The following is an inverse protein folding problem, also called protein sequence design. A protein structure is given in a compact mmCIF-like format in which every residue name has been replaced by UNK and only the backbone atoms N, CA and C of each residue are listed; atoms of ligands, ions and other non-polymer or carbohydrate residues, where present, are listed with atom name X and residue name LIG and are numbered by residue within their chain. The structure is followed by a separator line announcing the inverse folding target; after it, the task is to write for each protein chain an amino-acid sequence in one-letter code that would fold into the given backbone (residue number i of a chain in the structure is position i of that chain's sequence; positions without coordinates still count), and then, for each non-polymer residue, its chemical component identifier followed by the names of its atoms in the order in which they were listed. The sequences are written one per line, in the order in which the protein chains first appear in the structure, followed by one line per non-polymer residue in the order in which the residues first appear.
data_IF_245018254127
#
_entry.id   IF_245018254127
#
_cell.length_a   1.000
_cell.length_b   1.000
_cell.length_c   1.000
_cell.angle_alpha   90.00
_cell.angle_beta   90.00
_cell.angle_gamma   90.00
#
_symmetry.space_group_name_H-M   'P 1'
#
loop_
_entity.id
_entity.type
_entity.pdbx_description
1 polymer ?
#
# COMPACT_ATOMS: atom_id res chain seq x y z
N UNK A 1 -13.00 -1.66 34.18
CA UNK A 1 -13.26 -3.09 34.05
C UNK A 1 -13.08 -3.58 32.11
N UNK A 2 -12.25 -4.10 32.79
CA UNK A 2 -11.72 -5.36 32.49
C UNK A 2 -12.41 -6.54 30.99
N UNK A 3 -11.40 -7.13 30.49
CA UNK A 3 -11.11 -8.07 29.79
C UNK A 3 -11.15 -7.94 28.02
N UNK A 4 -10.41 -7.06 27.60
CA UNK A 4 -9.70 -7.39 26.06
C UNK A 4 -8.28 -7.29 26.07
N UNK A 5 -7.81 -8.67 26.88
CA UNK A 5 -6.17 -8.71 27.01
C UNK A 5 -6.03 -10.11 25.89
N UNK A 6 -4.83 -9.81 24.90
CA UNK A 6 -4.57 -11.48 24.93
C UNK A 6 -4.59 -12.65 24.12
N UNK A 7 -5.77 -12.31 22.90
CA UNK A 7 -5.45 -13.28 21.97
C UNK A 7 -4.68 -12.79 20.26
N UNK A 8 -4.26 -11.67 19.93
CA UNK A 8 -3.50 -11.39 18.92
C UNK A 8 -2.24 -12.32 18.79
N UNK A 9 -1.71 -12.44 19.63
CA UNK A 9 -0.14 -12.77 19.62
C UNK A 9 0.11 -14.44 18.95
N UNK A 10 -0.63 -15.33 19.42
CA UNK A 10 -0.33 -16.55 19.13
C UNK A 10 -0.88 -16.59 17.63
N UNK A 11 -1.58 -15.75 16.90
CA UNK A 11 -1.59 -15.98 15.01
C UNK A 11 -0.14 -15.18 14.33
N UNK A 12 1.16 -14.94 15.10
CA UNK A 12 1.56 -14.38 14.03
C UNK A 12 2.59 -15.42 14.37
N UNK A 13 2.86 -16.04 14.88
CA UNK A 13 3.81 -17.24 15.43
C UNK A 13 3.74 -18.60 14.87
N UNK A 14 2.08 -18.91 14.33
CA UNK A 14 2.12 -19.78 13.58
C UNK A 14 2.61 -20.06 12.01
N UNK A 15 2.82 -18.66 11.43
CA UNK A 15 3.47 -18.86 10.17
C UNK A 15 4.74 -18.58 10.09
N UNK A 16 5.27 -18.41 11.15
CA UNK A 16 6.91 -18.05 10.99
C UNK A 16 7.46 -19.80 11.36
N UNK A 17 6.50 -20.94 12.51
CA UNK A 17 7.39 -21.78 12.56
C UNK A 17 6.85 -23.29 11.27
N UNK A 18 6.36 -22.53 10.34
CA UNK A 18 5.90 -23.89 9.40
C UNK A 18 7.08 -23.39 8.29
N UNK A 19 7.75 -22.55 8.39
CA UNK A 19 8.77 -22.45 7.80
C UNK A 19 9.75 -23.32 8.05
N UNK A 20 9.89 -23.62 9.25
CA UNK A 20 11.42 -24.75 9.32
C UNK A 20 10.38 -26.15 9.75
N UNK A 21 9.55 -26.58 8.84
CA UNK A 21 8.99 -28.06 9.17
C UNK A 21 8.97 -28.76 8.24
N UNK A 22 8.95 -28.44 7.24
CA UNK A 22 9.10 -29.04 5.71
C UNK A 22 10.37 -29.16 4.97
N UNK A 23 11.49 -29.39 5.84
CA UNK A 23 12.72 -29.81 5.24
C UNK A 23 12.95 -31.57 5.58
N UNK A 24 12.22 -32.20 6.69
CA UNK A 24 12.38 -33.38 7.71
C UNK A 24 11.53 -34.61 6.84
N UNK A 25 10.71 -34.36 5.03
CA UNK A 25 10.17 -35.55 4.55
C UNK A 25 10.50 -35.86 3.06
N UNK A 26 12.18 -36.06 3.08
CA UNK A 26 12.83 -36.48 2.30
C UNK A 26 13.33 -38.06 2.42
N UNK A 27 12.73 -39.02 1.81
CA UNK A 27 12.76 -40.57 1.92
C UNK A 27 14.15 -41.07 2.81
N UNK A 28 14.64 -41.53 3.88
CA UNK A 28 15.53 -42.09 4.60
C UNK A 28 16.10 -42.76 3.61
N UNK A 29 17.24 -42.51 2.71
CA UNK A 29 18.37 -42.93 2.10
C UNK A 29 19.40 -44.02 3.24
N UNK A 30 19.37 -45.37 2.62
CA UNK A 30 20.30 -45.91 3.71
C UNK A 30 21.29 -45.22 4.07
N UNK A 31 22.19 -45.47 5.45
CA UNK A 31 23.05 -44.82 5.63
C UNK A 31 24.75 -45.11 4.94
N UNK A 32 25.01 -44.00 3.95
CA UNK A 32 26.28 -43.88 4.02
C UNK A 32 27.22 -43.68 4.93
N UNK A 33 28.28 -43.86 4.39
CA UNK A 33 29.78 -43.55 4.99
C UNK A 33 29.80 -42.31 6.02
N UNK A 34 29.87 -41.97 6.86
CA UNK A 34 30.20 -40.99 7.81
C UNK A 34 30.88 -39.53 6.77
N UNK A 35 30.70 -38.66 6.69
CA UNK A 35 30.54 -37.24 5.86
C UNK A 35 31.94 -37.20 6.59
N UNK A 36 33.10 -36.53 6.15
CA UNK A 36 34.51 -36.62 7.08
C UNK A 36 33.26 -34.94 7.60
N UNK A 37 34.27 -34.81 8.60
CA UNK A 37 33.91 -33.35 9.10
C UNK A 37 34.49 -31.94 8.35
N UNK A 38 35.74 -32.24 7.98
CA UNK A 38 36.70 -31.49 6.74
C UNK A 38 37.79 -32.58 5.89
N UNK A 39 37.74 -31.63 4.92
CA UNK A 39 38.33 -32.37 3.77
C UNK A 39 39.96 -32.10 4.47
N UNK A 40 40.83 -33.30 4.50
CA UNK A 40 41.96 -34.15 5.06
C UNK A 40 42.72 -34.34 3.81
N UNK A 41 42.03 -34.87 2.88
CA UNK A 41 42.73 -35.70 1.91
C UNK A 41 41.88 -35.22 0.24
N UNK A 42 43.02 -35.36 -0.53
CA UNK A 42 42.20 -35.48 -2.16
C UNK A 42 41.06 -36.46 -2.48
N UNK A 43 41.48 -37.54 -1.41
CA UNK A 43 40.94 -38.62 -1.84
C UNK A 43 38.63 -38.17 -1.06
N UNK A 44 38.74 -37.47 -0.07
CA UNK A 44 38.08 -36.80 0.27
C UNK A 44 36.66 -36.11 -0.90
N UNK A 45 37.24 -35.73 -1.62
CA UNK A 45 36.74 -34.61 -2.79
C UNK A 45 35.65 -35.95 -3.73
N UNK A 46 36.18 -36.89 -3.88
CA UNK A 46 35.64 -38.12 -4.40
C UNK A 46 34.47 -38.49 -3.75
N UNK A 47 34.30 -38.30 -2.62
CA UNK A 47 32.97 -38.63 -1.72
C UNK A 47 31.79 -38.36 -2.78
N UNK A 48 30.66 -38.90 -2.91
CA UNK A 48 29.29 -38.71 -3.17
C UNK A 48 28.66 -37.55 -2.54
N UNK A 49 28.94 -37.28 -1.33
CA UNK A 49 28.53 -36.13 -0.85
C UNK A 49 28.90 -34.59 -1.30
N UNK A 50 30.09 -35.12 -2.09
CA UNK A 50 30.70 -33.45 -2.65
C UNK A 50 30.47 -33.40 -4.21
N UNK A 51 30.27 -34.56 -4.72
CA UNK A 51 29.89 -34.29 -6.45
C UNK A 51 29.04 -33.29 -6.85
N UNK A 52 29.70 -32.66 -7.75
CA UNK A 52 28.10 -31.57 -8.53
C UNK A 52 27.72 -31.55 -9.43
N UNK A 53 26.53 -31.84 -9.63
CA UNK A 53 25.78 -32.23 -10.36
C UNK A 53 24.21 -31.45 -10.71
N UNK A 54 24.55 -30.59 -11.81
CA UNK A 54 23.56 -29.71 -12.37
C UNK A 54 21.95 -30.42 -12.21
N UNK A 55 22.15 -31.21 -12.84
CA UNK A 55 20.70 -31.97 -13.03
C UNK A 55 19.99 -31.97 -11.76
N UNK A 56 20.83 -33.24 -10.82
CA UNK A 56 20.21 -32.96 -9.14
C UNK A 56 19.77 -31.98 -8.57
N UNK A 57 20.42 -30.87 -8.71
CA UNK A 57 20.09 -29.46 -8.36
C UNK A 57 18.98 -29.14 -8.58
N UNK A 58 18.68 -29.39 -9.67
CA UNK A 58 17.70 -28.68 -10.91
C UNK A 58 16.35 -29.64 -10.32
N UNK A 59 16.56 -30.91 -9.87
CA UNK A 59 15.49 -32.12 -9.80
C UNK A 59 15.01 -31.81 -8.51
N UNK A 60 16.12 -31.30 -7.43
CA UNK A 60 16.32 -30.91 -6.24
C UNK A 60 15.21 -29.97 -6.08
N UNK A 61 15.53 -29.02 -6.79
CA UNK A 61 14.80 -27.64 -6.72
C UNK A 61 13.02 -27.52 -7.34
N UNK A 62 12.78 -28.50 -7.94
CA UNK A 62 11.24 -28.53 -8.82
C UNK A 62 10.56 -29.52 -8.06
N UNK A 63 11.49 -30.45 -6.63
CA UNK A 63 10.98 -31.42 -5.87
C UNK A 63 10.25 -30.65 -4.91
N UNK A 64 11.45 -29.74 -4.23
CA UNK A 64 10.83 -28.67 -3.34
C UNK A 64 9.37 -28.03 -3.29
N UNK A 65 9.53 -26.92 -4.63
CA UNK A 65 8.68 -26.19 -5.34
C UNK A 65 7.35 -27.05 -5.50
N UNK A 66 7.60 -28.12 -6.03
CA UNK A 66 6.04 -29.50 -5.89
C UNK A 66 5.24 -29.97 -4.85
N UNK A 67 6.40 -30.38 -3.90
CA UNK A 67 6.06 -31.15 -3.12
C UNK A 67 5.22 -30.07 -1.70
N UNK A 68 5.87 -29.11 -2.08
CA UNK A 68 5.93 -28.14 -0.50
C UNK A 68 5.88 -26.44 -0.43
N UNK A 69 5.18 -26.06 -1.49
CA UNK A 69 4.98 -24.37 -1.73
C UNK A 69 5.06 -23.90 -0.40
N UNK A 70 6.06 -22.92 0.05
CA UNK A 70 6.49 -22.27 1.10
C UNK A 70 5.67 -20.75 0.89
N UNK A 71 6.18 -20.47 -0.34
CA UNK A 71 6.21 -18.96 -0.65
C UNK A 71 5.37 -18.74 -2.22
N UNK A 72 4.13 -17.53 -1.73
CA UNK A 72 3.63 -16.87 -2.84
C UNK A 72 4.02 -16.84 -4.50
N UNK A 73 5.78 -17.15 -4.26
CA UNK A 73 6.33 -17.04 -5.56
C UNK A 73 6.19 -18.47 -5.99
N UNK A 74 6.32 -19.55 -5.07
CA UNK A 74 6.86 -21.09 -5.97
C UNK A 74 6.35 -21.54 -7.45
N UNK A 75 5.03 -20.81 -7.53
CA UNK A 75 4.89 -21.22 -8.93
C UNK A 75 5.40 -20.68 -9.88
N UNK A 76 5.98 -19.68 -9.64
CA UNK A 76 6.42 -18.61 -10.87
C UNK A 76 8.23 -19.08 -11.01
N UNK A 77 8.74 -19.73 -9.50
CA UNK A 77 9.80 -20.80 -9.33
C UNK A 77 9.67 -21.58 -10.19
N UNK A 78 8.51 -22.50 -9.97
CA UNK A 78 8.76 -23.75 -10.43
C UNK A 78 8.52 -23.87 -12.29
N UNK A 79 7.53 -23.07 -12.71
CA UNK A 79 7.64 -22.47 -14.24
C UNK A 79 9.27 -21.98 -15.01
N UNK A 80 9.77 -20.94 -13.60
CA UNK A 80 11.38 -20.79 -14.36
C UNK A 80 12.06 -22.10 -14.53
N UNK A 81 12.59 -23.02 -13.79
CA UNK A 81 12.96 -24.02 -13.48
C UNK A 81 12.46 -24.90 -14.37
N UNK A 82 11.44 -25.06 -14.19
CA UNK A 82 10.93 -25.81 -15.67
C UNK A 82 11.06 -25.88 -17.11
N UNK A 83 11.38 -24.49 -17.23
CA UNK A 83 11.71 -23.81 -18.77
C UNK A 83 13.32 -23.89 -19.11
N UNK A 84 14.03 -23.54 -18.21
CA UNK A 84 15.57 -23.18 -17.90
C UNK A 84 16.27 -23.79 -17.02
N UNK A 85 17.55 -24.26 -17.92
CA UNK A 85 18.17 -25.29 -16.55
C UNK A 85 19.34 -23.81 -16.25
N UNK A 86 19.46 -22.41 -15.85
CA UNK A 86 19.91 -21.85 -15.65
C UNK A 86 19.76 -21.33 -13.70
N UNK A 87 21.19 -21.03 -12.96
CA UNK A 87 20.78 -21.08 -11.72
C UNK A 87 21.12 -19.17 -11.97
N UNK A 88 20.43 -18.63 -10.70
CA UNK A 88 20.60 -17.10 -10.04
C UNK A 88 22.07 -16.91 -10.06
N UNK A 89 22.68 -17.45 -8.97
CA UNK A 89 23.56 -17.74 -7.59
C UNK A 89 24.54 -18.72 -7.76
N UNK A 90 24.25 -19.74 -8.49
CA UNK A 90 25.41 -21.24 -8.58
C UNK A 90 25.77 -20.90 -10.13
N UNK A 91 26.40 -19.65 -10.38
CA UNK A 91 27.56 -19.53 -11.84
C UNK A 91 28.55 -19.90 -11.37
N UNK A 92 29.46 -20.20 -12.49
CA UNK A 92 31.10 -20.82 -11.85
C UNK A 92 31.71 -19.44 -11.07
N UNK A 93 31.36 -18.80 -10.50
CA UNK A 93 32.04 -17.98 -9.64
C UNK A 93 31.95 -17.87 -8.28
N UNK A 94 30.91 -19.03 -7.69
CA UNK A 94 30.74 -19.50 -6.78
C UNK A 94 32.10 -19.95 -5.90
N UNK A 95 32.82 -20.60 -7.04
CA UNK A 95 34.22 -21.46 -6.12
C UNK A 95 35.34 -20.00 -6.38
N UNK A 96 34.79 -18.97 -7.52
CA UNK A 96 36.31 -18.57 -7.55
C UNK A 96 36.21 -17.08 -6.70
N UNK A 97 37.42 -16.39 -6.66
CA UNK A 97 37.39 -15.17 -5.99
C UNK A 97 37.66 -13.97 -7.15
N UNK A 98 36.36 -14.25 -8.02
CA UNK A 98 35.98 -13.38 -8.66
C UNK A 98 34.48 -13.05 -8.63
N UNK A 99 34.28 -11.84 -8.98
CA UNK A 99 33.11 -10.75 -8.25
C UNK A 99 31.77 -11.49 -8.53
N UNK A 100 31.22 -12.85 -8.55
CA UNK A 100 29.96 -13.62 -8.31
C UNK A 100 29.58 -13.85 -6.96
N UNK A 101 30.96 -14.01 -6.37
CA UNK A 101 30.26 -14.11 -5.12
C UNK A 101 30.09 -13.29 -4.13
N UNK A 102 29.87 -12.24 -4.90
CA UNK A 102 29.78 -11.17 -4.40
C UNK A 102 28.16 -10.42 -4.90
N UNK A 103 27.50 -11.41 -5.52
CA UNK A 103 25.93 -11.18 -5.51
C UNK A 103 25.32 -11.68 -4.41
N UNK A 104 25.22 -12.99 -3.97
CA UNK A 104 24.72 -13.50 -3.37
C UNK A 104 25.27 -12.44 -1.66
N UNK A 105 26.33 -12.26 -1.53
CA UNK A 105 26.62 -11.29 -0.48
C UNK A 105 26.24 -10.17 -0.76
N UNK A 106 25.71 -10.09 -1.87
CA UNK A 106 25.09 -8.52 -2.28
C UNK A 106 24.13 -8.67 -1.60
N UNK A 107 23.18 -9.87 -2.34
CA UNK A 107 21.49 -10.36 -1.99
C UNK A 107 21.62 -9.97 -0.16
N UNK A 108 22.62 -10.73 0.71
CA UNK A 108 22.08 -10.55 2.08
C UNK A 108 22.20 -9.06 2.92
N UNK A 109 23.23 -8.60 1.90
CA UNK A 109 23.44 -7.36 3.03
C UNK A 109 22.35 -7.03 2.44
N UNK A 110 21.71 -6.69 1.24
CA UNK A 110 20.08 -6.21 1.11
C UNK A 110 19.13 -6.71 2.26
N UNK A 111 18.96 -7.68 2.15
CA UNK A 111 18.09 -8.04 2.98
C UNK A 111 18.31 -8.19 4.64
N UNK A 112 19.89 -7.96 5.05
CA UNK A 112 19.80 -7.70 6.04
C UNK A 112 19.62 -6.49 7.18
N UNK A 113 19.46 -5.48 5.78
CA UNK A 113 19.65 -4.11 6.04
C UNK A 113 18.27 -3.81 5.82
N UNK A 114 17.21 -4.71 5.82
CA UNK A 114 15.49 -4.63 5.40
C UNK A 114 15.61 -3.65 6.71
N UNK A 115 15.55 -3.35 8.01
CA UNK A 115 15.63 -2.56 9.11
C UNK A 115 15.60 -0.97 8.71
N UNK A 116 16.07 -0.54 7.74
CA UNK A 116 15.78 0.82 7.25
C UNK A 116 14.64 1.11 6.37
N UNK A 117 14.11 -0.34 5.86
CA UNK A 117 12.55 0.18 5.44
C UNK A 117 11.60 0.07 6.56
N UNK A 118 11.62 0.17 8.23
CA UNK A 118 11.17 -0.03 9.16
C UNK A 118 10.68 -1.20 9.15
N UNK A 119 11.28 -2.43 8.72
CA UNK A 119 10.97 -3.65 8.48
C UNK A 119 11.58 -4.75 9.50
N UNK A 120 11.04 -5.97 10.06
CA UNK A 120 11.89 -6.96 11.04
C UNK A 120 12.84 -7.70 10.05
N UNK A 121 14.15 -7.14 10.54
CA UNK A 121 15.05 -7.89 9.97
C UNK A 121 15.16 -9.41 9.96
N UNK A 122 14.83 -10.19 10.61
CA UNK A 122 14.24 -11.48 10.80
C UNK A 122 12.65 -12.00 9.82
N UNK A 123 12.73 -10.95 9.23
CA UNK A 123 11.26 -11.91 7.88
C UNK A 123 12.50 -12.53 6.80
N UNK A 124 13.57 -12.46 6.41
CA UNK A 124 14.64 -13.31 5.47
C UNK A 124 15.22 -14.00 6.61
N UNK A 125 15.54 -15.18 5.92
CA UNK A 125 16.26 -16.29 6.57
C UNK A 125 17.77 -16.22 6.38
N UNK A 126 18.71 -14.80 6.38
CA UNK A 126 19.86 -14.34 6.05
C UNK A 126 21.02 -15.16 6.92
N UNK A 127 20.44 -15.24 8.18
CA UNK A 127 21.48 -16.09 9.27
C UNK A 127 21.72 -17.46 8.33
N UNK A 128 20.59 -18.31 7.96
CA UNK A 128 20.82 -19.56 7.82
C UNK A 128 21.00 -19.84 6.40
N UNK A 129 20.76 -18.52 5.28
CA UNK A 129 21.45 -19.14 3.80
C UNK A 129 22.97 -18.73 4.56
N UNK A 130 23.21 -17.41 5.02
CA UNK A 130 25.03 -17.47 5.35
C UNK A 130 25.83 -18.60 5.43
N UNK A 131 24.81 -19.59 6.78
CA UNK A 131 25.85 -20.57 7.32
C UNK A 131 25.60 -21.69 6.27
N UNK A 132 24.93 -21.33 5.09
CA UNK A 132 24.62 -22.51 3.74
C UNK A 132 26.19 -22.30 3.26
N UNK A 133 25.89 -20.71 2.89
CA UNK A 133 27.18 -20.37 1.81
C UNK A 133 28.33 -20.78 2.43
N UNK A 134 28.51 -20.44 3.60
CA UNK A 134 29.88 -20.86 4.40
C UNK A 134 30.22 -22.45 4.38
N UNK A 135 29.23 -23.44 4.63
CA UNK A 135 29.49 -24.96 4.54
C UNK A 135 29.93 -24.91 2.76
N UNK A 136 29.45 -24.46 1.83
CA UNK A 136 29.67 -24.35 0.05
C UNK A 136 30.84 -23.85 0.16
N UNK A 137 31.24 -22.94 0.83
CA UNK A 137 32.46 -22.35 0.55
C UNK A 137 34.36 -22.96 1.36
N UNK A 138 33.31 -23.39 2.17
CA UNK A 138 34.77 -24.18 3.19
C UNK A 138 34.67 -25.88 2.92
N UNK A 139 33.68 -25.69 1.87
CA UNK A 139 33.57 -27.43 1.56
C UNK A 139 33.48 -27.99 3.14
N UNK A 140 32.89 -27.62 4.19
CA UNK A 140 32.62 -28.18 5.30
C UNK A 140 30.76 -28.62 5.71
N UNK A 141 30.63 -29.96 5.24
CA UNK A 141 29.23 -30.23 4.95
C UNK A 141 28.74 -30.84 6.52
N UNK A 142 27.78 -30.31 6.69
CA UNK A 142 27.13 -30.77 8.40
C UNK A 142 26.69 -32.67 8.06
N UNK A 143 26.39 -33.08 8.91
CA UNK A 143 25.74 -34.90 8.67
C UNK A 143 24.62 -34.57 8.13
N UNK A 144 24.61 -35.34 7.14
CA UNK A 144 23.07 -35.77 6.44
C UNK A 144 23.55 -34.48 4.81
N UNK A 145 24.12 -33.74 4.64
CA UNK A 145 23.86 -33.02 4.21
C UNK A 145 24.96 -32.92 2.74
N UNK A 146 24.45 -32.86 1.29
CA UNK A 146 25.30 -33.21 0.27
C UNK A 146 25.12 -32.07 -0.38
N UNK A 147 26.62 -31.67 -0.84
CA UNK A 147 26.64 -30.18 -1.71
C UNK A 147 25.46 -30.14 -2.89
N UNK A 148 24.84 -31.10 -3.72
CA UNK A 148 23.89 -30.70 -4.29
C UNK A 148 22.62 -29.85 -3.16
N UNK A 149 22.61 -30.81 -2.11
CA UNK A 149 21.17 -29.89 -1.39
C UNK A 149 21.35 -28.68 -1.24
N UNK A 150 22.60 -28.29 -0.57
CA UNK A 150 22.98 -27.16 0.02
C UNK A 150 22.79 -26.29 -1.17
N UNK A 151 23.01 -26.57 -2.61
CA UNK A 151 23.49 -25.35 -3.46
C UNK A 151 21.73 -25.14 -3.92
N UNK A 152 20.99 -26.33 -4.13
CA UNK A 152 19.61 -26.26 -4.32
C UNK A 152 19.20 -25.54 -3.36
N UNK A 153 19.33 -25.61 -1.93
CA UNK A 153 18.80 -24.93 -1.22
C UNK A 153 18.88 -23.63 -1.16
N UNK A 154 19.93 -23.23 -1.22
CA UNK A 154 20.54 -21.79 -1.33
C UNK A 154 19.74 -21.06 -2.69
N UNK A 155 19.93 -21.82 -3.63
CA UNK A 155 19.26 -21.15 -4.94
C UNK A 155 18.43 -20.64 -4.80
N UNK A 156 17.22 -21.37 -4.30
CA UNK A 156 15.96 -21.67 -4.15
C UNK A 156 15.69 -20.22 -3.18
N UNK A 157 16.24 -20.32 -1.47
CA UNK A 157 16.13 -19.76 -0.73
C UNK A 157 16.85 -18.01 -1.21
N UNK A 158 17.36 -18.19 -2.08
CA UNK A 158 17.83 -16.41 -2.31
C UNK A 158 17.10 -16.05 -3.37
N UNK A 159 16.64 -16.97 -4.43
CA UNK A 159 15.40 -15.99 -5.57
C UNK A 159 14.21 -16.09 -4.70
N UNK A 160 13.22 -16.95 -3.70
CA UNK A 160 12.39 -16.37 -3.27
C UNK A 160 12.64 -15.53 -2.34
N UNK A 161 13.60 -15.64 -2.03
CA UNK A 161 13.87 -13.95 -0.45
C UNK A 161 13.69 -12.62 -1.68
N UNK A 162 14.66 -13.11 -2.54
CA UNK A 162 14.41 -11.91 -4.24
C UNK A 162 13.00 -11.30 -4.47
N UNK A 163 12.69 -12.36 -4.92
CA UNK A 163 11.08 -12.08 -5.13
C UNK A 163 10.30 -11.28 -4.00
N UNK A 164 10.50 -11.86 -2.78
CA UNK A 164 9.78 -11.47 -2.00
C UNK A 164 10.15 -10.05 -1.39
N UNK A 165 11.65 -9.48 -1.09
CA UNK A 165 12.21 -8.61 -1.06
C UNK A 165 11.68 -7.47 -2.13
N UNK A 166 11.97 -7.27 -3.53
CA UNK A 166 11.11 -6.62 -4.78
C UNK A 166 9.91 -6.08 -5.04
N UNK A 167 8.96 -7.19 -4.57
CA UNK A 167 7.53 -7.25 -4.65
C UNK A 167 6.95 -6.23 -3.10
N UNK A 168 7.54 -6.70 -1.98
CA UNK A 168 7.23 -5.94 -0.81
C UNK A 168 7.99 -4.53 -0.98
N UNK A 169 8.53 -4.05 -1.17
CA UNK A 169 9.44 -2.73 -1.71
C UNK A 169 8.77 -2.51 -2.60
N UNK A 170 8.10 -2.84 -3.60
CA UNK A 170 7.37 -1.80 -4.29
C UNK A 170 5.69 -1.72 -4.36
N UNK A 171 5.42 -2.92 -3.66
CA UNK A 171 3.74 -3.07 -3.46
C UNK A 171 3.23 -3.05 -1.63
N UNK A 172 4.23 -3.20 -1.17
CA UNK A 172 3.83 -3.30 0.14
C UNK A 172 3.99 -4.39 1.34
N UNK A 173 4.22 -4.71 2.21
CA UNK A 173 4.81 -6.09 3.62
C UNK A 173 3.38 -6.85 3.69
N UNK A 174 2.62 -5.42 3.92
CA UNK A 174 1.22 -6.16 4.75
C UNK A 174 0.29 -6.58 3.35
N UNK A 175 -0.71 -7.67 3.29
CA UNK A 175 -1.50 -8.48 2.46
C UNK A 175 -2.48 -7.14 1.84
N UNK A 176 -3.01 -7.52 1.68
CA UNK A 176 -4.42 -6.39 0.64
C UNK A 176 -5.09 -6.36 1.83
N UNK A 177 -5.79 -7.47 2.17
CA UNK A 177 -6.56 -8.01 3.29
C UNK A 177 -6.84 -6.75 4.76
N UNK A 178 -5.19 -6.62 5.04
CA UNK A 178 -5.17 -5.93 6.83
C UNK A 178 -4.98 -4.46 6.05
N UNK A 179 -4.86 -4.32 4.76
CA UNK A 179 -4.58 -2.82 4.47
C UNK A 179 -5.62 -1.45 4.62
N UNK A 180 -6.71 -2.20 5.03
CA UNK A 180 -7.89 -1.25 4.80
C UNK A 180 -8.81 -1.31 6.27
N UNK A 181 -9.16 0.32 6.31
CA UNK A 181 -10.67 -0.15 7.31
C UNK A 181 -11.48 0.16 5.84
N UNK A 182 -12.55 -0.69 6.19
CA UNK A 182 -13.62 -1.04 5.27
C UNK A 182 -15.03 -0.41 4.86
N UNK A 183 -14.70 0.92 5.83
CA UNK A 183 -15.56 1.55 6.67
C UNK A 183 -15.12 3.49 5.52
N UNK A 184 -13.96 3.37 5.21
CA UNK A 184 -13.13 4.46 5.13
C UNK A 184 -12.08 4.65 3.65
N UNK A 185 -11.82 3.68 3.62
CA UNK A 185 -10.92 3.03 2.71
C UNK A 185 -11.05 2.34 0.88
N UNK A 186 -11.28 2.62 0.14
CA UNK A 186 -11.78 2.00 -0.71
C UNK A 186 -11.16 2.66 -2.67
N UNK A 187 -9.47 2.52 -2.34
CA UNK A 187 -8.53 2.76 -3.15
C UNK A 187 -7.99 1.22 -3.74
N UNK A 188 -8.22 1.09 -5.06
CA UNK A 188 -7.99 -0.25 -5.64
C UNK A 188 -5.97 0.08 -5.59
N UNK A 189 -5.54 -1.05 -5.09
CA UNK A 189 -3.89 -1.02 -4.99
C UNK A 189 -3.80 -1.94 -6.16
N UNK A 190 -2.43 -1.96 -6.75
CA UNK A 190 -1.86 -2.70 -7.75
C UNK A 190 -1.17 -3.65 -6.57
N UNK A 191 -1.10 -4.84 -7.06
CA UNK A 191 -0.08 -5.95 -5.73
C UNK A 191 0.87 -6.92 -6.88
N UNK A 192 1.58 -7.39 -6.03
CA UNK A 192 2.68 -7.85 -7.40
C UNK A 192 1.80 -9.32 -7.84
N UNK A 193 1.99 -9.22 -9.62
CA UNK A 193 1.74 -10.37 -10.00
C UNK A 193 2.96 -10.95 -10.52
N UNK A 194 2.07 -12.40 -11.35
CA UNK A 194 3.29 -13.13 -12.16
C UNK A 194 4.37 -12.39 -13.12
N UNK A 195 3.56 -11.19 -13.66
CA UNK A 195 4.24 -10.56 -14.91
C UNK A 195 5.59 -9.87 -14.10
N UNK A 196 5.13 -9.36 -13.27
CA UNK A 196 5.75 -8.47 -12.35
C UNK A 196 7.29 -9.05 -11.70
N UNK A 197 6.99 -10.48 -11.40
CA UNK A 197 7.73 -11.73 -10.79
C UNK A 197 8.54 -12.13 -11.89
N UNK A 198 8.21 -12.24 -12.97
CA UNK A 198 9.19 -12.75 -13.91
C UNK A 198 9.77 -11.47 -14.41
N UNK A 199 9.16 -10.48 -15.11
CA UNK A 199 10.24 -9.59 -15.29
C UNK A 199 11.33 -8.58 -14.03
N UNK A 200 11.22 -9.50 -12.82
CA UNK A 200 12.08 -9.58 -11.97
C UNK A 200 13.16 -9.90 -12.00
N UNK A 201 13.11 -11.44 -11.99
CA UNK A 201 13.89 -12.59 -12.16
C UNK A 201 14.48 -12.22 -13.37
N UNK A 202 13.87 -11.30 -14.54
CA UNK A 202 14.92 -11.07 -16.00
C UNK A 202 16.43 -9.91 -15.45
N UNK A 203 15.88 -9.07 -14.98
CA UNK A 203 16.04 -8.02 -14.35
C UNK A 203 16.93 -8.10 -13.70
N UNK A 204 17.17 -9.31 -12.24
CA UNK A 204 18.09 -10.24 -12.13
C UNK A 204 19.26 -10.52 -12.84
N UNK A 205 18.67 -11.31 -13.46
CA UNK A 205 19.75 -12.32 -14.44
C UNK A 205 20.59 -10.88 -15.59
N UNK A 206 19.96 -10.21 -16.06
CA UNK A 206 20.80 -9.26 -16.87
C UNK A 206 21.80 -8.38 -15.99
N UNK A 207 21.39 -7.66 -14.88
CA UNK A 207 22.29 -6.98 -13.89
C UNK A 207 21.71 -6.82 -12.01
N UNK A 208 22.55 -7.89 -11.85
CA UNK A 208 21.69 -8.52 -10.51
C UNK A 208 22.14 -7.10 -9.40
N UNK A 209 23.20 -6.06 -9.35
CA UNK A 209 23.29 -4.77 -8.60
C UNK A 209 22.55 -4.15 -9.55
N UNK A 210 22.02 -3.97 -10.49
CA UNK A 210 21.49 -2.70 -11.00
C UNK A 210 19.67 -3.49 -10.72
N UNK A 211 19.49 -4.45 -10.36
CA UNK A 211 18.04 -5.22 -9.95
C UNK A 211 18.16 -4.65 -8.31
N UNK A 212 18.78 -4.65 -7.47
CA UNK A 212 18.90 -4.36 -6.02
C UNK A 212 18.27 -3.24 -6.02
N UNK A 213 19.29 -2.34 -6.50
CA UNK A 213 19.00 -0.85 -6.74
C UNK A 213 17.68 -0.32 -7.24
N UNK A 214 17.63 -0.69 -8.36
CA UNK A 214 15.65 -0.39 -8.89
C UNK A 214 14.67 -1.04 -7.81
N UNK A 215 15.12 -1.86 -7.22
CA UNK A 215 13.68 -2.49 -6.67
C UNK A 215 13.55 -1.46 -5.11
N UNK A 216 14.64 -0.49 -4.98
CA UNK A 216 14.43 0.77 -3.22
C UNK A 216 13.07 1.39 -4.31
N UNK A 217 12.89 2.32 -2.82
CA UNK A 217 11.65 3.08 -3.88
C UNK A 217 12.29 4.16 -3.44
N UNK A 218 11.86 4.81 -4.96
CA UNK A 218 12.94 6.23 -5.37
C UNK A 218 12.26 7.59 -4.93
N UNK A 219 11.60 7.46 -4.52
CA UNK A 219 10.06 8.76 -3.72
C UNK A 219 11.67 9.48 -2.95
N UNK A 220 11.81 10.77 -3.09
CA UNK A 220 12.16 11.60 -2.07
C UNK A 220 11.43 11.83 -0.82
N UNK A 221 10.40 11.65 -0.72
CA UNK A 221 9.73 11.45 0.69
C UNK A 221 9.51 10.49 1.64
N UNK A 222 9.91 9.21 0.27
CA UNK A 222 10.64 7.87 1.18
C UNK A 222 12.07 7.73 1.95
N UNK A 223 12.68 8.46 1.24
CA UNK A 223 14.18 8.62 1.74
C UNK A 223 14.13 9.36 2.95
N UNK A 224 13.35 10.26 2.56
CA UNK A 224 13.31 11.23 4.17
C UNK A 224 13.05 10.59 5.41
N UNK A 225 11.27 9.70 5.12
CA UNK A 225 11.42 8.97 6.11
C UNK A 225 12.41 7.74 6.55
N UNK A 226 12.93 7.18 6.17
CA UNK A 226 14.50 6.54 6.24
C UNK A 226 15.08 7.09 7.14
N UNK A 227 15.86 8.59 6.39
CA UNK A 227 16.78 9.73 7.18
C UNK A 227 15.82 9.46 8.66
N UNK A 228 14.79 10.10 9.13
CA UNK A 228 13.89 10.10 9.80
C UNK A 228 13.67 8.80 10.53
N UNK A 229 13.61 7.69 10.51
CA UNK A 229 13.62 6.69 11.30
C UNK A 229 15.08 6.32 11.97
N UNK A 230 16.25 6.54 10.69
CA UNK A 230 16.95 6.73 11.75
C UNK A 230 17.58 7.03 13.22
N UNK A 231 17.19 9.05 13.04
CA UNK A 231 17.32 9.53 13.97
C UNK A 231 16.25 9.41 15.14
N UNK A 232 15.02 8.61 14.65
CA UNK A 232 14.17 8.43 15.60
C UNK A 232 14.63 6.82 16.40
N UNK A 233 15.02 6.02 15.90
CA UNK A 233 15.96 4.55 17.09
C UNK A 233 16.86 5.24 17.25
N UNK A 234 17.42 6.32 17.81
CA UNK A 234 18.62 6.59 18.57
C UNK A 234 18.44 7.58 19.46
N UNK A 235 16.43 7.49 19.83
CA UNK A 235 16.35 8.15 20.58
C UNK A 235 15.96 6.87 21.93
N UNK A 236 15.77 7.66 22.76
CA UNK A 236 15.40 6.63 24.14
C UNK A 236 13.80 6.16 24.00
N UNK A 237 13.69 5.12 24.64
CA UNK A 237 12.07 4.87 24.58
C UNK A 237 11.52 5.01 25.08
N UNK A 238 10.67 6.37 24.92
CA UNK A 238 9.06 6.63 25.76
C UNK A 238 7.88 6.31 24.96
N UNK A 239 6.70 6.42 25.59
CA UNK A 239 4.94 6.80 24.80
C UNK A 239 5.37 7.33 23.82
N UNK A 240 6.09 8.74 23.85
CA UNK A 240 5.84 9.14 22.93
C UNK A 240 6.88 9.26 21.70
N UNK A 241 7.79 8.55 21.83
CA UNK A 241 9.14 8.24 20.72
C UNK A 241 8.48 7.11 20.49
N UNK A 242 7.41 6.14 21.24
CA UNK A 242 7.18 4.62 19.74
C UNK A 242 6.26 5.05 19.40
N UNK A 243 4.99 6.19 20.28
CA UNK A 243 3.88 6.59 19.05
C UNK A 243 4.48 6.96 17.61
N UNK A 244 5.25 8.13 17.46
CA UNK A 244 6.13 8.80 16.87
C UNK A 244 7.00 7.69 15.65
N UNK A 245 7.44 6.73 16.03
CA UNK A 245 8.43 5.63 15.15
C UNK A 245 7.16 4.72 14.71
N UNK A 246 5.63 4.46 15.32
CA UNK A 246 4.84 3.43 15.07
C UNK A 246 3.76 3.99 13.62
N UNK A 247 3.83 5.82 13.96
CA UNK A 247 3.19 6.38 12.48
C UNK A 247 4.04 6.58 11.37
N UNK A 248 5.39 6.69 11.99
CA UNK A 248 6.46 6.75 11.00
C UNK A 248 6.81 5.39 10.06
N UNK A 249 6.91 4.20 10.44
CA UNK A 249 6.52 3.37 9.92
C UNK A 249 5.38 2.72 9.09
N UNK A 250 4.24 2.90 9.64
CA UNK A 250 2.71 3.35 9.07
C UNK A 250 2.97 3.91 7.85
N UNK A 251 3.66 5.27 7.82
CA UNK A 251 3.32 5.74 6.66
C UNK A 251 4.19 5.40 5.44
N UNK A 252 5.82 4.65 5.85
CA UNK A 252 6.70 3.85 5.39
C UNK A 252 6.11 2.67 4.47
N UNK A 253 5.25 2.04 5.05
CA UNK A 253 4.11 1.05 4.70
C UNK A 253 3.20 1.67 3.55
N UNK A 254 2.94 2.57 3.89
CA UNK A 254 1.75 3.12 2.77
C UNK A 254 2.09 3.99 1.53
N UNK A 255 3.29 4.21 2.06
CA UNK A 255 4.06 5.13 0.75
C UNK A 255 4.79 3.78 -0.41
N UNK A 256 4.98 2.49 -0.04
CA UNK A 256 4.80 1.62 -0.87
C UNK A 256 4.08 1.19 -1.55
N UNK A 257 2.80 1.20 -1.13
CA UNK A 257 1.54 0.74 -1.79
C UNK A 257 1.34 1.50 -3.49
N UNK A 258 1.06 0.83 -4.48
CA UNK A 258 0.92 1.22 -5.42
C UNK A 258 -0.49 1.26 -5.80
N UNK A 259 -1.08 2.58 -6.25
CA UNK A 259 -2.81 2.80 -6.98
C UNK A 259 -2.84 2.38 -8.22
N UNK A 260 -3.96 1.87 -8.48
CA UNK A 260 -4.94 0.88 -9.08
C UNK A 260 -4.61 1.97 -10.38
N UNK A 261 -5.41 3.04 -10.41
CA UNK A 261 -5.49 4.27 -11.13
C UNK A 261 -3.63 5.06 -11.86
N UNK A 262 -3.77 5.13 -12.71
CA UNK A 262 -2.79 5.61 -13.28
C UNK A 262 -3.11 7.32 -13.14
N UNK A 263 -1.87 8.40 -12.62
CA UNK A 263 -2.49 9.51 -11.89
C UNK A 263 -2.88 10.33 -13.37
N UNK A 264 -1.99 10.11 -14.31
CA UNK A 264 -1.35 11.19 -15.10
C UNK A 264 -0.27 12.21 -15.25
N UNK A 265 -0.55 13.04 -15.70
CA UNK A 265 0.53 13.79 -15.62
C UNK A 265 -0.21 15.29 -14.91
N UNK A 266 -1.09 15.16 -14.91
CA UNK A 266 -2.18 16.58 -14.30
C UNK A 266 -3.16 16.02 -13.16
N UNK A 267 -3.27 16.05 -11.95
CA UNK A 267 -3.36 15.37 -10.98
C UNK A 267 -3.63 16.00 -9.86
N UNK A 268 -4.55 15.25 -8.76
CA UNK A 268 -4.73 15.92 -7.38
C UNK A 268 -4.51 15.12 -6.37
N UNK A 269 -4.23 15.62 -5.18
CA UNK A 269 -3.69 14.83 -3.86
C UNK A 269 -4.74 15.33 -2.97
N UNK A 270 -5.68 15.00 -2.28
CA UNK A 270 -6.36 16.27 -1.16
C UNK A 270 -5.70 14.91 0.12
N UNK A 271 -4.69 15.50 0.56
CA UNK A 271 -4.31 14.77 2.18
C UNK A 271 -5.35 15.54 3.06
N UNK A 272 -6.04 14.58 3.17
CA UNK A 272 -7.60 14.72 4.25
C UNK A 272 -6.91 14.52 5.68
N UNK A 273 -5.67 13.80 6.36
CA UNK A 273 -5.17 14.42 7.55
C UNK A 273 -4.47 15.82 7.45
N UNK A 274 -3.83 16.82 6.40
CA UNK A 274 -3.02 17.38 6.92
C UNK A 274 -3.86 18.47 6.25
N UNK A 275 -5.37 18.01 5.73
CA UNK A 275 -6.33 19.39 5.66
C UNK A 275 -5.36 20.30 4.41
N UNK A 276 -5.06 19.47 3.43
CA UNK A 276 -4.46 20.06 2.36
C UNK A 276 -5.18 19.79 1.01
N UNK A 277 -4.88 20.37 -0.10
CA UNK A 277 -5.11 19.83 -1.52
C UNK A 277 -3.72 20.45 -2.32
N UNK A 278 -3.36 19.55 -2.59
CA UNK A 278 -2.14 19.63 -3.92
C UNK A 278 -2.80 19.64 -5.14
N UNK A 279 -2.62 19.96 -6.50
CA UNK A 279 -2.72 20.28 -7.55
C UNK A 279 -2.09 20.40 -8.59
N UNK A 280 -1.39 19.09 -8.86
CA UNK A 280 -0.23 19.23 -9.48
C UNK A 280 -0.05 18.95 -11.30
N UNK A 281 0.63 19.58 -12.30
CA UNK A 281 0.13 19.79 -13.69
C UNK A 281 2.26 19.43 -13.80
N UNK A 282 2.52 17.74 -13.90
CA UNK A 282 3.61 17.66 -14.39
C UNK A 282 4.31 18.51 -15.90
N UNK A 283 3.34 18.86 -16.69
CA UNK A 283 3.62 19.00 -18.29
C UNK A 283 3.76 20.95 -18.15
N UNK A 284 3.97 21.40 -17.00
CA UNK A 284 3.84 22.86 -17.00
C UNK A 284 4.63 23.60 -15.80
N UNK A 285 5.13 22.19 -14.98
CA UNK A 285 6.13 22.26 -13.38
C UNK A 285 4.78 23.18 -12.61
N UNK A 286 3.70 22.93 -12.79
CA UNK A 286 2.84 23.68 -11.86
C UNK A 286 2.16 23.20 -10.49
N UNK A 287 2.22 23.74 -9.65
CA UNK A 287 1.25 23.51 -8.06
C UNK A 287 0.70 24.54 -7.76
N UNK A 288 -0.61 23.95 -7.74
CA UNK A 288 -2.03 24.85 -7.04
C UNK A 288 -1.92 24.43 -5.65
N UNK A 289 -1.73 24.88 -4.42
CA UNK A 289 -2.13 23.93 -3.19
C UNK A 289 -3.18 25.44 -2.56
N UNK A 290 -3.39 24.69 -1.60
CA UNK A 290 -4.77 25.16 -0.53
C UNK A 290 -5.53 24.39 0.52
N UNK A 291 -5.61 24.96 1.29
CA UNK A 291 -6.56 24.92 2.80
C UNK A 291 -7.84 24.00 1.98
N UNK A 292 -8.09 22.49 3.01
CA UNK A 292 -9.08 22.07 2.69
C UNK A 292 -10.22 21.94 3.76
N UNK A 293 -11.40 21.89 3.81
CA UNK A 293 -12.17 21.45 4.88
C UNK A 293 -12.70 19.77 4.40
N UNK A 294 -12.52 19.29 5.13
CA UNK A 294 -13.12 17.60 5.28
C UNK A 294 -14.32 16.76 6.48
N UNK A 295 -14.29 16.09 6.00
CA UNK A 295 -15.34 15.71 6.93
C UNK A 295 -15.28 15.21 8.65
N UNK A 296 -16.12 15.41 8.98
CA UNK A 296 -16.34 15.11 11.01
C UNK A 296 -15.84 13.42 10.70
N UNK A 297 -15.27 13.44 12.21
CA UNK A 297 -14.81 12.03 12.61
C UNK A 297 -16.36 10.91 12.61
N UNK A 298 -17.28 11.55 13.04
CA UNK A 298 -18.46 10.66 12.88
C UNK A 298 -19.35 10.83 11.17
N UNK A 299 -18.30 11.78 10.50
CA UNK A 299 -18.72 11.20 8.64
C UNK A 299 -17.23 11.74 7.85
N UNK A 300 -17.07 10.63 8.11
CA UNK A 300 -15.15 10.96 7.40
C UNK A 300 -15.57 10.87 6.10
N UNK A 301 -14.72 11.72 5.67
CA UNK A 301 -14.48 11.82 3.75
C UNK A 301 -13.54 10.19 3.69
N UNK A 302 -13.59 9.02 2.72
CA UNK A 302 -13.38 8.86 3.01
C UNK A 302 -11.91 8.55 1.79
N UNK A 303 -11.53 7.15 1.79
CA UNK A 303 -10.57 7.08 1.17
C UNK A 303 -10.53 6.85 -0.42
N UNK A 304 -10.26 7.52 -1.50
CA UNK A 304 -10.54 6.84 -2.53
C UNK A 304 -10.23 7.70 -3.71
N UNK A 305 -9.94 7.15 -5.19
CA UNK A 305 -8.96 7.30 -5.87
C UNK A 305 -10.40 7.58 -7.47
N UNK A 306 -10.26 8.87 -8.45
CA UNK A 306 -11.33 8.82 -9.53
C UNK A 306 -11.02 9.70 -10.17
N UNK A 307 -11.68 10.25 -11.32
CA UNK A 307 -11.17 11.17 -12.25
C UNK A 307 -12.05 12.06 -12.42
N UNK A 308 -12.27 13.30 -12.15
CA UNK A 308 -12.86 14.71 -12.15
C UNK A 308 -13.44 14.44 -13.86
N UNK A 309 -14.52 14.82 -14.13
CA UNK A 309 -14.79 14.53 -15.04
C UNK A 309 -16.14 15.74 -16.02
N UNK A 310 -16.54 16.63 -14.99
CA UNK A 310 -17.35 17.81 -15.30
C UNK A 310 -17.32 19.10 -13.75
N UNK A 311 -17.39 19.87 -13.62
CA UNK A 311 -17.81 21.41 -13.21
C UNK A 311 -18.77 21.39 -13.48
N UNK A 312 -19.71 22.37 -12.19
CA UNK A 312 -20.91 22.64 -12.71
C UNK A 312 -21.35 23.79 -11.70
N UNK A 313 -21.01 25.06 -12.53
CA UNK A 313 -21.18 26.48 -11.84
C UNK A 313 -22.38 27.00 -11.39
N UNK A 314 -22.96 27.65 -10.29
CA UNK A 314 -23.74 27.92 -9.85
C UNK A 314 -25.05 26.77 -9.71
N UNK A 315 -24.61 25.81 -8.93
CA UNK A 315 -25.65 24.83 -8.63
C UNK A 315 -26.27 24.59 -7.34
N UNK A 316 -27.32 24.16 -7.75
CA UNK A 316 -28.40 23.88 -6.71
C UNK A 316 -27.90 22.79 -6.00
N UNK A 317 -27.74 22.56 -4.55
CA UNK A 317 -27.71 21.89 -3.43
C UNK A 317 -28.86 20.98 -3.17
N UNK A 318 -29.20 19.60 -3.62
CA UNK A 318 -30.03 18.70 -3.95
C UNK A 318 -29.45 18.35 -2.14
N UNK A 319 -30.65 18.76 -1.12
CA UNK A 319 -29.94 18.13 0.77
C UNK A 319 -29.98 16.73 0.42
N UNK A 320 -28.60 15.83 1.11
CA UNK A 320 -29.07 14.73 1.50
C UNK A 320 -29.75 14.21 2.74
N UNK A 321 -30.66 12.98 2.56
CA UNK A 321 -31.44 12.38 3.05
C UNK A 321 -30.78 12.76 4.61
N UNK A 322 -29.86 12.27 5.21
CA UNK A 322 -29.38 12.27 6.34
C UNK A 322 -28.92 13.50 6.77
N UNK A 323 -28.96 14.51 6.30
CA UNK A 323 -29.19 16.20 6.46
C UNK A 323 -30.07 16.55 6.68
N UNK A 324 -31.50 16.01 6.09
CA UNK A 324 -32.38 16.13 5.98
C UNK A 324 -32.69 15.91 7.47
N UNK A 325 -32.87 14.79 7.61
CA UNK A 325 -33.11 14.03 9.25
C UNK A 325 -32.42 14.71 10.66
N UNK A 326 -31.25 14.37 10.27
CA UNK A 326 -30.19 14.44 11.16
C UNK A 326 -30.19 16.37 11.65
N UNK A 327 -30.52 17.19 10.62
CA UNK A 327 -30.06 18.09 10.84
C UNK A 327 -31.23 19.23 10.91
N UNK A 328 -31.66 19.32 9.67
CA UNK A 328 -32.86 20.37 9.04
C UNK A 328 -34.22 20.17 10.09
N UNK A 329 -34.68 19.15 10.19
CA UNK A 329 -35.64 18.64 11.01
C UNK A 329 -35.61 19.49 12.31
N UNK A 330 -34.92 18.70 13.43
CA UNK A 330 -34.27 19.33 14.19
C UNK A 330 -34.17 21.30 14.65
N UNK A 331 -33.68 21.61 13.62
CA UNK A 331 -33.16 22.80 13.38
C UNK A 331 -35.01 24.00 13.05
N UNK A 332 -35.43 23.06 12.08
CA UNK A 332 -36.84 23.67 11.73
C UNK A 332 -37.66 22.96 13.15
N UNK A 333 -37.99 22.22 13.61
CA UNK A 333 -38.47 22.45 14.85
C UNK A 333 -38.55 23.27 15.54
N UNK A 334 -37.51 23.83 16.26
CA UNK A 334 -36.72 25.35 17.14
C UNK A 334 -37.28 27.01 16.14
N UNK A 335 -36.79 26.70 15.18
CA UNK A 335 -36.94 27.86 14.18
C UNK A 335 -37.58 27.61 12.54
N UNK A 336 -38.84 27.84 12.99
CA UNK A 336 -39.83 27.67 11.50
C UNK A 336 -38.85 28.63 10.00
N UNK A 337 -38.36 29.79 10.50
CA UNK A 337 -38.38 29.98 9.86
C UNK A 337 -36.95 29.59 8.51
N UNK A 338 -36.91 28.56 9.02
CA UNK A 338 -35.59 27.55 8.53
C UNK A 338 -34.99 27.88 7.36
N UNK A 339 -36.20 26.97 6.63
CA UNK A 339 -35.99 26.78 4.75
C UNK A 339 -36.23 27.98 4.37
N UNK A 340 -36.77 28.99 4.65
CA UNK A 340 -37.21 30.53 3.94
C UNK A 340 -35.71 31.10 3.91
N UNK A 341 -35.37 31.34 5.14
CA UNK A 341 -33.78 31.90 6.00
C UNK A 341 -32.53 31.35 4.67
N UNK A 342 -32.49 30.08 4.63
CA UNK A 342 -31.72 29.27 3.66
C UNK A 342 -31.94 29.10 2.08
N UNK A 343 -33.35 29.76 2.02
CA UNK A 343 -33.57 29.63 0.58
C UNK A 343 -33.73 28.34 -0.19
N UNK A 344 -34.50 27.40 1.08
CA UNK A 344 -34.48 26.31 0.40
C UNK A 344 -36.18 25.63 -0.13
N UNK A 345 -36.40 24.94 -0.53
CA UNK A 345 -37.64 24.74 -1.35
C UNK A 345 -37.58 23.23 -0.93
N UNK A 346 -39.16 22.64 -0.72
CA UNK A 346 -39.09 21.19 -0.70
C UNK A 346 -40.16 21.10 -1.54
N UNK A 347 -40.00 19.50 -1.92
CA UNK A 347 -40.70 18.78 -3.20
C UNK A 347 -41.33 17.73 -2.45
N UNK A 348 -42.22 17.12 -3.20
CA UNK A 348 -43.19 15.93 -3.08
C UNK A 348 -42.10 14.67 -4.47
N UNK A 349 -42.74 13.38 -4.04
CA UNK A 349 -42.12 12.63 -4.58
C UNK A 349 -42.44 12.76 -5.92
N UNK A 350 -43.76 13.53 -6.59
CA UNK A 350 -43.80 13.47 -7.72
C UNK A 350 -43.58 15.05 -8.55
N UNK A 351 -42.39 16.04 -7.81
CA UNK A 351 -41.66 16.91 -8.33
C UNK A 351 -42.29 18.20 -7.96
N UNK A 352 -43.42 18.26 -7.43
CA UNK A 352 -44.09 19.63 -6.79
C UNK A 352 -43.79 20.18 -5.61
N UNK A 353 -43.36 21.36 -5.60
CA UNK A 353 -43.03 22.05 -4.72
C UNK A 353 -44.49 21.94 -3.55
N UNK A 354 -44.20 21.96 -2.30
CA UNK A 354 -44.96 21.93 -0.94
C UNK A 354 -44.70 22.75 -0.30
N UNK A 355 -45.27 23.28 0.64
CA UNK A 355 -45.26 24.13 2.01
C UNK A 355 -44.37 23.10 3.27
N UNK A 356 -43.39 23.95 3.56
CA UNK A 356 -43.00 23.31 4.44
C UNK A 356 -43.41 23.34 5.78
N UNK A 357 -44.16 24.14 6.21
CA UNK A 357 -45.46 24.39 7.53
C UNK A 357 -46.41 23.11 7.34
N UNK A 358 -47.31 22.82 6.46
CA UNK A 358 -47.58 21.14 5.73
C UNK A 358 -47.22 20.23 6.17
N UNK A 359 -46.32 20.30 6.38
CA UNK A 359 -45.62 18.91 6.80
C UNK A 359 -45.47 18.56 8.31
N UNK A 360 -45.67 17.34 8.58
CA UNK A 360 -45.49 17.01 10.28
C UNK A 360 -44.27 16.32 10.44
N UNK A 361 -43.00 17.42 10.03
CA UNK A 361 -42.26 16.59 10.11
C UNK A 361 -41.54 15.43 11.07
N UNK A 362 -42.04 15.73 12.36
CA UNK A 362 -42.19 15.16 14.15
C UNK A 362 -42.11 13.49 13.23
N UNK A 363 -42.94 13.11 12.17
CA UNK A 363 -43.30 11.26 11.55
C UNK A 363 -41.68 10.81 11.09
N UNK A 364 -40.72 11.97 10.55
CA UNK A 364 -39.83 11.68 9.96
C UNK A 364 -38.78 11.81 10.46
N UNK A 365 -38.47 12.07 11.78
CA UNK A 365 -37.22 11.72 12.50
C UNK A 365 -36.84 10.90 12.38
N UNK A 366 -36.87 9.70 12.27
CA UNK A 366 -36.53 8.34 12.63
C UNK A 366 -36.58 7.26 11.03
N UNK A 367 -36.82 7.98 10.38
CA UNK A 367 -37.52 6.95 9.14
C UNK A 367 -36.87 8.04 7.76
N UNK A 368 -37.31 7.21 6.24
CA UNK A 368 -36.86 7.92 5.25
C UNK A 368 -37.45 9.34 4.96
N UNK A 369 -37.40 10.49 4.95
CA UNK A 369 -38.29 11.29 4.43
C UNK A 369 -38.48 11.40 2.81
N UNK A 370 -39.80 11.34 2.56
CA UNK A 370 -40.18 11.32 1.02
C UNK A 370 -40.80 12.45 0.45
N UNK A 371 -39.76 13.30 0.71
CA UNK A 371 -39.81 14.96 0.46
C UNK A 371 -38.13 14.91 -0.07
N UNK A 372 -37.90 15.41 -1.25
CA UNK A 372 -36.44 16.41 -1.74
C UNK A 372 -36.25 17.77 -1.12
N UNK A 373 -35.45 18.37 -0.48
CA UNK A 373 -34.89 19.24 -0.01
C UNK A 373 -33.90 20.31 -1.44
N UNK A 374 -34.16 21.23 -1.90
CA UNK A 374 -33.34 21.93 -2.39
C UNK A 374 -33.47 23.21 -2.04
N UNK A 375 -31.65 23.69 -1.79
CA UNK A 375 -31.35 24.74 -1.96
C UNK A 375 -31.34 25.76 -3.14
N UNK A 376 -31.29 27.22 -3.40
CA UNK A 376 -31.45 27.90 -4.58
C UNK A 376 -29.84 28.05 -5.02
N UNK A 377 -29.77 28.04 -6.22
CA UNK A 377 -27.96 28.41 -6.69
C UNK A 377 -27.28 29.33 -6.75
N UNK A 378 -28.19 30.82 -5.81
CA UNK A 378 -27.62 32.00 -5.26
C UNK A 378 -26.83 32.35 -4.73
N UNK A 379 -26.18 33.26 -4.09
CA UNK A 379 -25.03 33.78 -3.56
C UNK A 379 -25.41 33.21 -1.94
N UNK A 380 -24.24 32.38 -1.40
CA UNK A 380 -25.08 32.18 -0.09
C UNK A 380 -25.09 30.22 -0.19
N UNK A 381 -25.43 30.11 -1.25
CA UNK A 381 -25.57 28.72 -1.64
C UNK A 381 -24.12 27.25 -0.43
N UNK A 382 -24.75 26.74 0.38
CA UNK A 382 -23.90 25.84 0.84
C UNK A 382 -22.80 25.00 0.31
N UNK A 383 -23.17 24.66 -1.59
CA UNK A 383 -22.21 24.45 -2.32
C UNK A 383 -20.92 25.61 -2.68
N UNK A 384 -21.39 26.78 -2.35
CA UNK A 384 -20.75 27.78 -3.27
C UNK A 384 -20.89 28.19 -4.76
N UNK A 385 -19.91 28.56 -5.35
CA UNK A 385 -20.09 28.71 -6.64
C UNK A 385 -19.87 27.57 -8.00
N UNK A 386 -19.39 26.86 -7.46
CA UNK A 386 -18.89 25.52 -7.90
C UNK A 386 -18.39 24.52 -7.39
N UNK A 387 -18.86 22.72 -8.11
CA UNK A 387 -18.84 21.56 -7.46
C UNK A 387 -17.86 21.20 -8.49
N UNK A 388 -17.04 20.19 -8.14
CA UNK A 388 -16.17 19.07 -9.09
C UNK A 388 -16.68 17.63 -8.41
N UNK A 389 -17.12 17.17 -9.89
CA UNK A 389 -17.88 15.47 -9.80
C UNK A 389 -16.50 14.83 -10.20
N UNK A 390 -16.56 13.51 -9.26
CA UNK A 390 -15.86 12.25 -9.87
C UNK A 390 -16.74 11.17 -9.21
N UNK A 391 -16.70 10.60 -10.28
CA UNK A 391 -17.34 8.94 -9.69
C UNK A 391 -17.08 8.31 -8.52
N UNK A 392 -18.27 8.02 -7.44
CA UNK A 392 -17.54 7.20 -5.86
C UNK A 392 -18.87 6.68 -5.71
N UNK A 393 -18.77 5.89 -4.72
CA UNK A 393 -20.25 5.02 -4.25
C UNK A 393 -20.76 5.96 -3.20
N UNK A 394 -19.79 6.54 -2.38
CA UNK A 394 -20.19 7.74 -1.15
C UNK A 394 -20.51 8.94 -1.23
N UNK A 395 -21.12 9.40 -2.71
CA UNK A 395 -21.47 10.46 -2.65
C UNK A 395 -20.84 12.03 -2.79
N UNK A 396 -19.88 11.63 -2.56
CA UNK A 396 -18.35 12.58 -2.12
C UNK A 396 -18.34 13.20 -3.72
N UNK A 397 -17.59 14.91 -3.19
CA UNK A 397 -17.34 16.02 -4.45
C UNK A 397 -16.84 17.05 -3.72
N UNK A 398 -15.64 17.85 -4.53
CA UNK A 398 -14.84 18.87 -4.29
C UNK A 398 -16.18 19.91 -4.36
N UNK A 399 -15.96 21.06 -3.70
CA UNK A 399 -16.45 22.55 -3.68
C UNK A 399 -16.05 23.46 -3.08
N UNK A 400 -16.36 24.52 -3.79
CA UNK A 400 -16.65 26.01 -2.85
C UNK A 400 -17.94 25.77 -1.85
N UNK A 401 -17.70 27.04 -0.83
CA UNK A 401 -18.47 27.03 0.35
C UNK A 401 -18.70 28.54 0.35
N UNK A 402 -19.44 29.25 1.23
CA UNK A 402 -19.69 30.55 1.53
C UNK A 402 -18.55 30.41 2.66
N UNK A 403 -18.95 29.44 3.61
CA UNK A 403 -18.04 29.68 5.06
C UNK A 403 -16.66 29.68 5.10
N UNK A 404 -16.18 30.90 4.03
CA UNK A 404 -14.87 31.10 4.37
C UNK A 404 -14.08 30.89 5.56
N UNK A 405 -14.65 31.61 6.95
CA UNK A 405 -13.80 31.36 8.05
C UNK A 405 -13.14 29.72 8.47
N UNK A 406 -14.05 29.13 8.11
CA UNK A 406 -13.56 27.58 8.12
C UNK A 406 -12.19 27.15 7.86
N UNK A 407 -11.56 27.65 6.83
CA UNK A 407 -10.16 27.70 6.53
C UNK A 407 -9.52 28.37 7.39
N UNK A 408 -9.37 29.39 8.77
CA UNK A 408 -8.68 30.01 9.11
C UNK A 408 -8.22 28.51 10.25
N UNK A 409 -9.24 28.03 10.61
CA UNK A 409 -9.01 26.99 11.70
C UNK A 409 -7.87 25.68 11.56
N UNK A 410 -6.89 25.53 12.51
CA UNK A 410 -6.07 24.74 12.24
C UNK A 410 -6.92 22.83 12.21
N UNK A 411 -8.09 22.80 12.88
CA UNK A 411 -8.87 21.64 12.65
C UNK A 411 -10.05 21.95 11.65
N UNK A 412 -9.92 21.16 10.44
CA UNK A 412 -10.94 21.91 9.61
C UNK A 412 -11.89 20.64 9.26
N UNK A 413 -12.12 19.62 10.10
CA UNK A 413 -12.97 18.37 9.71
C UNK A 413 -14.39 18.79 10.55
N UNK A 414 -15.13 19.42 9.64
CA UNK A 414 -16.30 20.34 9.51
C UNK A 414 -18.04 19.72 8.88
N UNK A 415 -16.97 19.31 7.58
CA UNK A 415 -18.09 18.83 6.67
C UNK A 415 -18.45 17.54 6.79
N UNK A 416 -19.35 16.87 6.35
CA UNK A 416 -20.39 15.78 6.05
C UNK A 416 -19.31 14.62 4.88
N UNK A 417 -18.32 14.78 4.93
CA UNK A 417 -18.05 13.92 3.94
C UNK A 417 -17.10 14.61 2.68
N UNK A 418 -17.89 15.50 1.70
CA UNK A 418 -17.44 16.45 0.84
C UNK A 418 -15.99 16.91 1.27
N UNK A 419 -15.63 17.48 -0.07
CA UNK A 419 -13.89 18.30 0.59
C UNK A 419 -14.45 20.05 0.36
N UNK A 420 -14.25 20.70 0.67
CA UNK A 420 -14.34 22.18 0.39
C UNK A 420 -13.22 23.14 0.09
N UNK A 421 -12.82 23.45 -0.71
CA UNK A 421 -11.69 24.00 -1.41
C UNK A 421 -11.78 25.63 -1.01
N UNK A 422 -10.60 26.02 -0.23
CA UNK A 422 -10.43 27.52 -0.66
C UNK A 422 -10.15 28.24 -1.58
N UNK A 423 -9.82 27.87 -2.70
CA UNK A 423 -9.45 28.26 -3.64
C UNK A 423 -10.23 27.88 -5.08
N UNK A 424 -11.60 27.39 -4.89
CA UNK A 424 -12.38 26.68 -5.70
C UNK A 424 -12.07 27.16 -7.03
N UNK A 425 -12.63 28.60 -7.84
CA UNK A 425 -12.09 29.13 -9.03
C UNK A 425 -10.79 29.27 -9.86
N UNK A 426 -9.82 28.71 -8.69
CA UNK A 426 -7.80 28.96 -9.05
C UNK A 426 -8.09 27.31 -9.80
N UNK A 427 -8.90 26.68 -9.13
CA UNK A 427 -8.60 25.27 -9.42
C UNK A 427 -9.23 24.65 -10.65
N UNK A 428 -10.69 25.20 -10.45
CA UNK A 428 -11.78 25.39 -11.85
C UNK A 428 -10.59 26.18 -13.33
N UNK A 429 -9.60 26.99 -13.32
CA UNK A 429 -9.16 27.50 -14.08
C UNK A 429 -7.62 26.23 -14.10
N UNK A 430 -7.28 25.69 -12.63
CA UNK A 430 -6.07 24.76 -12.61
C UNK A 430 -6.80 23.46 -13.89
N UNK A 431 -7.70 23.33 -13.78
CA UNK A 431 -8.29 21.77 -14.48
C UNK A 431 -8.68 21.90 -16.10
N UNK A 432 -9.19 23.19 -16.50
CA UNK A 432 -9.06 23.60 -18.12
C UNK A 432 -8.07 24.06 -18.69
N UNK A 433 -7.94 23.07 -19.65
CA UNK A 433 -6.66 23.31 -20.75
C UNK A 433 -6.44 24.47 -20.79
N UNK A 434 -7.26 25.60 -21.11
CA UNK A 434 -7.07 26.96 -21.76
C UNK A 434 -8.16 27.50 -21.01
N UNK A 435 -8.03 28.97 -20.35
CA UNK A 435 -8.44 29.72 -19.26
C UNK A 435 -9.75 30.49 -20.49
N UNK A 436 -9.57 30.66 -21.70
CA UNK A 436 -10.81 31.14 -22.52
C UNK A 436 -12.11 30.25 -22.47
N UNK A 437 -12.15 28.73 -22.10
CA UNK A 437 -13.11 27.77 -21.93
C UNK A 437 -14.32 28.39 -21.24
N UNK A 438 -13.46 28.59 -20.05
CA UNK A 438 -14.62 29.74 -19.01
C UNK A 438 -15.44 30.74 -19.28
N UNK A 439 -15.03 31.21 -20.46
CA UNK A 439 -15.74 32.83 -20.96
C UNK A 439 -16.66 33.02 -21.76
N UNK A 440 -17.12 31.66 -22.10
CA UNK A 440 -17.95 31.21 -23.61
C UNK A 440 -19.27 31.27 -22.63
N UNK A 441 -19.22 30.43 -21.56
CA UNK A 441 -20.66 30.13 -20.61
C UNK A 441 -21.10 30.65 -19.60
N UNK A 442 -20.77 32.44 -19.64
CA UNK A 442 -21.46 33.80 -18.92
C UNK A 442 -22.60 34.24 -19.53
#
# INVERSE_FOLDING_TARGET
MEGLSMKSSRLLWGVIILLFGCLAACKKEKPQSPIPDSLSSLQELFHPAYQINADSIHQMIRICLNENPVTPWDSVLLAHYQEKDEFFWLNDSLISDKPAVQVADSMLFWLGNISQHGVNPNLYPVDSIREELQQIRTLKLREGKTMNRLLADVEYQLTAAYLSYVCQLKFGFLPPERRWNDSIDHIPLKQCDVKFAMAALDSLRANPNAAFHRAQPASPLYHKMQEELVRVNGWGVTDTTDYYRDRLLVNMERARWQYALDKGRKYVIANVAAFMLQAVNEETDSILEMRICVGTVKNKTPLLSSRIYYMELNPYWNVPQSIIRKEIIPTYRRDTTYFTRNRMKVYDKNGFQVDPHSIKWAKYAGSGVPYTVKQDNKTGNSLGRIIFRFPNPHSVYLHDTPSRWAFTRNNRAVSHGCVRLQKALDFAFFLLKEPEELLEDR
#
